data_IF_279377665097
#
_entry.id   IF_279377665097
#
_cell.length_a   1.000
_cell.length_b   1.000
_cell.length_c   1.000
_cell.angle_alpha   90.00
_cell.angle_beta   90.00
_cell.angle_gamma   90.00
#
_symmetry.space_group_name_H-M   'P 1'
#
loop_
_entity.id
_entity.type
_entity.pdbx_description
1 polymer ?
#
# COMPACT_ATOMS: atom_id res chain seq x y z
N UNK A 1 39.95 5.46 7.94
CA UNK A 1 39.55 6.08 7.05
C UNK A 1 38.06 5.56 6.05
N UNK A 2 37.19 5.19 6.57
CA UNK A 2 36.08 4.35 5.54
C UNK A 2 35.55 5.96 4.69
N UNK A 3 35.04 5.76 3.38
CA UNK A 3 34.77 6.00 2.76
C UNK A 3 33.55 5.79 2.18
N UNK A 4 32.60 5.99 2.25
CA UNK A 4 30.85 5.79 1.92
C UNK A 4 30.87 5.48 0.44
N UNK A 5 31.08 4.95 -0.80
CA UNK A 5 30.23 5.17 -1.56
C UNK A 5 29.04 5.06 -2.42
N UNK A 6 28.50 4.24 -1.31
CA UNK A 6 26.72 3.55 -1.88
C UNK A 6 26.33 4.00 -0.38
N UNK A 7 24.96 4.43 -0.68
CA UNK A 7 24.29 4.70 0.78
C UNK A 7 22.59 4.33 0.06
N UNK A 8 21.85 3.61 0.77
CA UNK A 8 20.68 3.27 0.82
C UNK A 8 20.43 3.60 1.57
N UNK A 9 18.90 4.80 1.66
CA UNK A 9 18.36 5.43 3.08
C UNK A 9 17.34 5.34 2.93
N UNK A 10 16.18 5.26 4.14
CA UNK A 10 14.87 5.16 4.86
C UNK A 10 14.22 6.18 5.68
N UNK A 11 13.91 6.93 5.60
CA UNK A 11 13.78 7.87 6.30
C UNK A 11 11.70 7.94 6.06
N UNK A 12 11.25 7.88 7.50
CA UNK A 12 9.64 8.64 7.76
C UNK A 12 9.65 9.33 8.65
N UNK A 13 9.73 10.44 8.32
CA UNK A 13 9.25 11.65 9.34
C UNK A 13 7.63 12.39 9.89
N UNK A 14 7.96 12.07 10.99
CA UNK A 14 6.46 13.12 11.09
C UNK A 14 6.39 13.83 11.56
N UNK A 15 5.22 14.58 11.98
CA UNK A 15 5.19 15.83 12.88
C UNK A 15 5.51 16.98 12.19
N UNK A 16 6.38 17.35 10.83
CA UNK A 16 7.24 18.45 10.38
C UNK A 16 6.45 19.92 10.01
N UNK A 17 6.52 20.61 9.95
CA UNK A 17 5.84 22.02 9.54
C UNK A 17 5.74 22.12 8.16
N UNK A 18 7.19 21.34 7.62
CA UNK A 18 7.25 21.26 5.76
C UNK A 18 7.77 20.31 5.59
N UNK A 19 7.55 20.26 4.30
CA UNK A 19 8.40 18.42 3.45
C UNK A 19 9.49 18.78 3.27
N UNK A 20 10.15 17.55 3.41
CA UNK A 20 11.59 17.53 3.08
C UNK A 20 12.01 17.80 1.36
N UNK A 21 12.67 18.67 0.90
CA UNK A 21 13.13 19.16 -0.62
C UNK A 21 14.33 18.93 -0.69
N UNK A 22 14.68 18.94 -2.18
CA UNK A 22 16.17 18.42 -2.23
C UNK A 22 17.14 19.24 -1.76
N UNK A 23 17.01 20.78 -1.72
CA UNK A 23 17.70 21.77 -1.00
C UNK A 23 18.26 20.99 0.92
N UNK A 24 17.15 20.85 1.57
CA UNK A 24 17.55 20.10 2.35
C UNK A 24 18.32 19.08 2.46
N UNK A 25 17.72 17.97 1.56
CA UNK A 25 18.55 16.73 1.30
C UNK A 25 19.63 17.01 1.22
N UNK A 26 20.51 17.61 0.35
CA UNK A 26 21.62 17.84 -0.04
C UNK A 26 22.15 19.02 0.93
N UNK A 27 22.06 19.96 2.12
CA UNK A 27 22.67 20.58 2.63
C UNK A 27 22.86 19.69 4.34
N UNK A 28 21.68 18.63 4.31
CA UNK A 28 21.42 18.11 5.95
C UNK A 28 22.62 16.54 5.47
N UNK A 29 22.48 16.03 4.53
CA UNK A 29 23.06 14.42 3.65
C UNK A 29 24.19 15.05 2.94
N UNK A 30 23.94 15.47 1.27
CA UNK A 30 25.11 15.13 0.63
C UNK A 30 26.24 16.11 0.54
N UNK A 31 25.87 17.25 1.41
CA UNK A 31 27.31 17.84 1.89
C UNK A 31 28.33 17.19 2.58
N UNK A 32 28.14 16.39 3.69
CA UNK A 32 28.92 15.55 4.53
C UNK A 32 29.33 14.38 3.71
N UNK A 33 28.85 13.86 2.40
CA UNK A 33 29.16 12.80 1.59
C UNK A 33 29.94 12.95 0.81
N UNK A 34 31.02 13.86 0.38
CA UNK A 34 31.07 14.01 -1.01
C UNK A 34 32.06 13.49 -2.10
N UNK A 35 32.29 12.15 -1.26
CA UNK A 35 32.37 10.46 -2.16
C UNK A 35 31.33 9.28 -2.20
N UNK A 36 29.81 10.09 -1.98
CA UNK A 36 28.71 9.13 -1.81
C UNK A 36 28.83 9.32 -3.79
N UNK A 37 28.77 7.72 -4.34
CA UNK A 37 28.50 7.99 -5.77
C UNK A 37 26.94 7.10 -6.19
N UNK A 38 26.59 7.03 -5.29
CA UNK A 38 25.12 6.26 -5.37
C UNK A 38 24.24 6.77 -4.35
N UNK A 39 23.34 7.40 -4.21
CA UNK A 39 21.69 7.33 -3.48
C UNK A 39 20.64 6.93 -3.70
N UNK A 40 20.39 5.53 -3.36
CA UNK A 40 18.94 5.25 -3.04
C UNK A 40 18.39 5.27 -2.23
N UNK A 41 17.02 6.27 -2.49
CA UNK A 41 16.28 6.59 -0.68
C UNK A 41 15.09 6.65 -1.65
N UNK A 42 14.63 6.27 0.04
CA UNK A 42 12.71 6.03 0.31
C UNK A 42 12.73 6.88 1.15
N UNK A 43 12.08 8.71 0.48
CA UNK A 43 11.50 9.19 2.32
C UNK A 43 9.93 9.43 1.90
N UNK A 44 9.50 9.97 3.14
CA UNK A 44 8.18 9.53 3.49
C UNK A 44 7.83 10.79 4.60
N UNK A 45 7.32 11.73 4.30
CA UNK A 45 7.09 13.39 5.22
C UNK A 45 5.82 13.16 5.49
N UNK A 46 5.42 13.56 6.65
CA UNK A 46 4.01 13.47 6.96
C UNK A 46 3.77 14.68 7.89
N UNK A 47 3.05 15.68 7.67
CA UNK A 47 2.87 16.91 8.13
C UNK A 47 1.21 16.76 8.78
N UNK A 48 1.34 17.59 10.45
CA UNK A 48 0.02 17.51 10.99
C UNK A 48 -0.84 18.86 10.73
N UNK A 49 -0.10 19.64 11.02
CA UNK A 49 -0.49 21.20 10.11
C UNK A 49 -0.14 22.28 9.60
N UNK A 50 -0.93 22.16 8.12
CA UNK A 50 -0.33 22.79 7.53
C UNK A 50 -0.93 24.39 7.45
N UNK A 51 -0.05 25.43 7.51
CA UNK A 51 -0.88 26.46 6.67
C UNK A 51 -0.79 26.56 5.41
N UNK A 52 -1.91 27.35 5.01
CA UNK A 52 -2.41 27.13 3.69
C UNK A 52 -1.83 27.98 2.50
N UNK A 53 -0.78 28.90 2.92
CA UNK A 53 0.81 29.29 2.49
C UNK A 53 1.25 28.69 1.64
N UNK A 54 1.78 27.40 2.30
CA UNK A 54 2.50 26.15 1.93
C UNK A 54 1.87 25.27 0.76
N UNK A 55 0.79 25.77 -0.06
CA UNK A 55 -0.03 24.96 -1.17
C UNK A 55 1.07 25.36 -2.17
N UNK A 56 1.52 26.16 -2.53
CA UNK A 56 2.66 26.98 -3.45
C UNK A 56 3.64 26.62 -3.50
N UNK A 57 4.40 25.67 -2.38
CA UNK A 57 5.56 24.89 -2.54
C UNK A 57 5.98 24.03 -3.47
N UNK A 58 4.36 22.68 -3.40
CA UNK A 58 4.53 21.89 -4.04
C UNK A 58 5.10 21.56 -5.36
N UNK A 59 5.02 22.57 -6.12
CA UNK A 59 5.30 22.66 -7.26
C UNK A 59 7.37 22.61 -7.27
N UNK A 60 6.92 23.62 -6.91
CA UNK A 60 8.58 24.23 -6.05
C UNK A 60 9.35 22.85 -5.53
N UNK A 61 8.95 22.20 -5.06
CA UNK A 61 9.64 21.03 -4.07
C UNK A 61 9.94 20.13 -5.46
N UNK A 62 9.20 19.43 -6.28
CA UNK A 62 9.45 18.83 -7.23
C UNK A 62 10.12 19.12 -8.21
N UNK A 63 10.52 20.89 -8.49
CA UNK A 63 11.40 21.75 -9.33
C UNK A 63 13.02 21.62 -8.42
N UNK A 64 13.05 21.43 -7.11
CA UNK A 64 14.25 21.01 -6.58
C UNK A 64 14.96 19.83 -6.69
N UNK A 65 13.93 18.65 -6.62
CA UNK A 65 14.60 17.64 -7.06
C UNK A 65 14.99 17.22 -8.79
N UNK A 66 14.40 18.07 -9.68
CA UNK A 66 14.93 18.11 -11.06
C UNK A 66 15.70 18.70 -11.39
N UNK A 67 16.42 20.06 -10.77
CA UNK A 67 17.29 20.76 -10.94
C UNK A 67 18.40 20.32 -10.18
N UNK A 68 18.83 19.48 -9.02
CA UNK A 68 19.31 18.69 -8.85
C UNK A 68 20.09 17.23 -9.77
N UNK A 69 20.99 17.03 -9.94
CA UNK A 69 21.80 16.08 -11.13
C UNK A 69 20.88 14.60 -10.85
N UNK A 70 20.14 14.82 -10.12
CA UNK A 70 19.69 13.10 -10.02
C UNK A 70 18.11 12.61 -10.91
N UNK A 71 17.77 12.49 -11.57
CA UNK A 71 17.03 12.55 -13.03
C UNK A 71 16.43 11.35 -12.70
N UNK A 72 16.36 10.36 -12.00
CA UNK A 72 15.78 9.32 -11.61
C UNK A 72 14.82 9.31 -9.94
N UNK A 73 13.91 10.23 -10.00
CA UNK A 73 13.00 9.73 -9.00
C UNK A 73 11.37 10.11 -9.12
N UNK A 74 10.81 9.44 -7.84
CA UNK A 74 9.34 9.49 -8.55
C UNK A 74 8.95 10.69 -6.99
N UNK A 75 7.86 11.43 -6.87
CA UNK A 75 7.58 12.10 -5.79
C UNK A 75 6.06 12.34 -6.21
N UNK A 76 5.16 12.24 -5.08
CA UNK A 76 4.02 12.03 -5.10
C UNK A 76 3.66 12.85 -3.57
N UNK A 77 2.65 13.89 -3.49
CA UNK A 77 1.86 14.38 -2.55
C UNK A 77 -0.19 14.23 -2.19
N UNK A 78 -0.20 13.96 -1.15
CA UNK A 78 -1.12 14.16 -0.62
C UNK A 78 -2.08 15.04 0.27
N UNK A 79 -2.65 15.38 0.02
CA UNK A 79 -3.67 16.43 1.18
C UNK A 79 -4.58 16.13 1.90
N UNK A 80 -5.11 15.90 2.88
CA UNK A 80 -5.95 15.83 3.98
C UNK A 80 -6.32 17.22 4.72
N UNK A 81 -7.36 16.51 5.19
CA UNK A 81 -8.57 17.35 5.83
C UNK A 81 -7.83 18.19 7.13
N UNK A 82 -8.43 19.00 7.71
CA UNK A 82 -7.42 20.09 8.84
C UNK A 82 -6.00 20.09 8.27
N UNK A 83 -5.30 20.56 7.11
CA UNK A 83 -4.14 20.86 6.63
C UNK A 83 -3.42 19.48 6.88
N UNK A 84 -3.34 18.02 6.91
CA UNK A 84 -2.53 17.43 7.12
C UNK A 84 -2.15 16.88 5.95
N UNK A 85 -0.68 16.62 5.45
CA UNK A 85 -0.54 16.25 4.19
C UNK A 85 0.50 15.53 4.02
N UNK A 86 1.37 14.20 3.34
CA UNK A 86 1.92 13.32 3.59
C UNK A 86 2.84 13.57 2.33
N UNK A 87 4.33 13.49 1.84
CA UNK A 87 4.97 13.50 0.71
C UNK A 87 5.73 12.53 0.79
N UNK A 88 5.60 11.61 -0.54
CA UNK A 88 6.67 10.26 -0.67
C UNK A 88 7.20 10.85 -1.75
N UNK A 89 8.78 10.66 -1.92
CA UNK A 89 10.09 11.12 -2.33
C UNK A 89 10.74 9.44 -2.33
N UNK A 90 11.09 9.13 -3.95
CA UNK A 90 12.11 7.62 -3.84
C UNK A 90 12.38 7.87 -5.30
N UNK A 91 13.90 6.96 -4.96
CA UNK A 91 15.17 6.72 -6.22
C UNK A 91 14.23 5.76 -6.83
N UNK A 92 14.68 6.16 -8.64
CA UNK A 92 14.39 4.88 -9.44
C UNK A 92 15.96 4.79 -10.30
N UNK A 93 15.86 3.26 -10.41
CA UNK A 93 15.54 1.66 -9.66
C UNK A 93 15.30 2.19 -8.49
N UNK A 94 13.82 1.30 -7.84
CA UNK A 94 13.88 1.17 -6.58
C UNK A 94 14.39 -0.33 -6.33
N UNK A 95 15.05 -0.14 -5.28
CA UNK A 95 15.90 -1.23 -4.93
C UNK A 95 16.35 -2.11 -3.77
N UNK A 96 14.58 -0.95 -3.02
CA UNK A 96 14.86 -1.72 -1.65
C UNK A 96 13.24 -2.63 -1.53
N UNK A 97 13.36 -3.72 -0.71
CA UNK A 97 12.66 -4.62 -0.67
C UNK A 97 10.97 -4.69 -0.39
N UNK A 98 10.76 -2.66 0.35
CA UNK A 98 9.57 -2.91 0.77
C UNK A 98 9.29 -1.47 0.25
N UNK A 99 8.06 -0.92 0.36
CA UNK A 99 7.37 0.26 0.31
C UNK A 99 6.13 0.82 0.94
N UNK A 100 6.12 1.39 2.38
CA UNK A 100 5.29 1.97 3.11
C UNK A 100 4.63 2.58 2.90
N UNK A 101 3.55 3.34 3.71
CA UNK A 101 2.15 4.09 3.35
C UNK A 101 1.76 4.74 2.23
N UNK A 102 1.69 3.72 1.21
CA UNK A 102 1.23 3.85 -0.29
C UNK A 102 -0.29 4.49 0.08
N UNK A 103 -0.45 5.86 -0.57
CA UNK A 103 -1.63 6.38 -0.84
C UNK A 103 -2.59 6.55 -1.52
N UNK A 104 -3.71 6.46 -1.80
CA UNK A 104 -4.70 7.07 -3.31
C UNK A 104 -4.40 7.78 -4.38
N UNK A 105 -3.06 8.34 -4.27
CA UNK A 105 -2.57 8.98 -5.62
C UNK A 105 -1.19 8.75 -6.11
N UNK A 106 -0.82 7.17 -5.39
CA UNK A 106 0.28 6.31 -5.84
C UNK A 106 0.36 6.47 -7.20
N UNK A 107 1.49 6.97 -7.70
CA UNK A 107 1.44 7.27 -9.47
C UNK A 107 1.85 6.20 -9.88
N UNK A 108 2.09 4.55 -9.59
CA UNK A 108 2.09 3.56 -10.40
C UNK A 108 3.79 3.33 -10.62
N UNK A 109 4.00 2.47 -11.45
CA UNK A 109 5.78 2.08 -11.95
C UNK A 109 5.35 0.53 -11.61
N UNK A 110 7.18 0.20 -12.03
CA UNK A 110 7.12 -1.32 -11.77
C UNK A 110 8.02 -1.48 -10.86
N UNK A 111 8.13 -2.05 -9.61
CA UNK A 111 9.11 -2.57 -8.50
C UNK A 111 8.89 -3.86 -8.19
N UNK A 112 10.45 -4.33 -9.37
CA UNK A 112 10.46 -5.72 -9.13
C UNK A 112 11.06 -6.00 -7.77
N UNK A 113 11.63 -5.58 -7.14
CA UNK A 113 12.37 -6.07 -6.04
C UNK A 113 11.72 -5.42 -4.36
N UNK A 114 10.35 -5.01 -4.91
CA UNK A 114 9.38 -4.91 -3.74
C UNK A 114 8.63 -6.32 -3.43
N UNK A 115 8.61 -6.94 -2.53
CA UNK A 115 7.82 -7.92 -1.57
C UNK A 115 6.82 -7.63 -0.70
N UNK A 116 7.10 -6.56 0.05
CA UNK A 116 6.14 -5.92 1.43
C UNK A 116 5.54 -4.70 1.19
N UNK A 117 4.58 -4.31 0.68
CA UNK A 117 4.43 -2.98 1.31
C UNK A 117 2.82 -2.86 1.98
N UNK A 118 2.68 -1.20 2.15
CA UNK A 118 1.57 -1.03 3.46
C UNK A 118 0.52 -0.14 2.56
N UNK A 119 -0.41 -0.36 2.54
CA UNK A 119 -1.72 0.89 1.87
C UNK A 119 -2.19 1.46 2.95
N UNK A 120 -1.65 2.97 3.20
CA UNK A 120 -2.48 3.57 4.36
C UNK A 120 -3.22 4.78 3.52
N UNK A 121 -4.42 5.09 3.63
CA UNK A 121 -5.39 6.23 3.55
C UNK A 121 -6.57 5.90 4.40
N UNK A 122 -6.52 7.83 5.17
CA UNK A 122 -7.65 7.55 5.95
C UNK A 122 -8.88 8.01 5.48
N UNK A 123 -8.43 9.15 4.20
CA UNK A 123 -9.75 10.19 3.92
C UNK A 123 -9.86 9.49 2.65
N UNK A 124 -9.44 8.76 1.66
CA UNK A 124 -9.88 8.25 0.50
C UNK A 124 -9.86 7.04 0.18
N UNK A 125 -10.62 6.50 -0.37
CA UNK A 125 -11.02 4.69 -0.20
C UNK A 125 -9.59 4.55 -1.65
N UNK A 126 -9.48 3.19 -1.18
CA UNK A 126 -9.08 2.39 -2.45
C UNK A 126 -9.64 1.57 -3.26
N UNK A 127 -10.45 2.14 -4.38
CA UNK A 127 -11.40 1.62 -5.45
C UNK A 127 -10.50 -0.20 -6.33
N UNK A 128 -11.41 -0.56 -6.46
CA UNK A 128 -10.89 -1.96 -7.40
C UNK A 128 -9.72 -1.82 -8.20
N UNK A 129 -9.62 -0.46 -9.14
CA UNK A 129 -8.63 -0.16 -9.76
C UNK A 129 -7.67 0.27 -9.31
N UNK A 130 -7.15 0.53 -8.10
CA UNK A 130 -6.22 0.96 -7.73
C UNK A 130 -5.66 -0.41 -7.03
N UNK A 131 -5.87 -1.50 -6.62
CA UNK A 131 -5.93 -2.68 -6.41
C UNK A 131 -5.16 -3.56 -7.63
N UNK A 132 -6.12 -3.33 -8.59
CA UNK A 132 -5.34 -3.28 -9.98
C UNK A 132 -4.28 -2.95 -10.32
N UNK A 133 -4.07 -1.51 -10.03
CA UNK A 133 -2.75 -1.08 -10.53
C UNK A 133 -1.60 -1.85 -9.51
N UNK A 134 -1.82 -1.69 -8.40
CA UNK A 134 -1.31 -2.14 -7.61
C UNK A 134 -0.62 -3.64 -7.31
N UNK A 135 -1.76 -4.53 -8.14
CA UNK A 135 -0.98 -5.90 -8.65
C UNK A 135 -0.08 -5.99 -9.65
N UNK A 136 -0.23 -4.84 -10.63
CA UNK A 136 0.49 -4.34 -11.90
C UNK A 136 2.17 -4.14 -10.90
N UNK A 137 1.75 -3.02 -10.51
CA UNK A 137 3.00 -1.92 -9.80
C UNK A 137 3.49 -3.24 -9.08
N UNK A 138 3.73 -4.28 -8.50
CA UNK A 138 4.34 -5.25 -7.30
C UNK A 138 4.16 -6.53 -7.81
N UNK A 139 4.71 -7.13 -8.99
CA UNK A 139 4.25 -8.31 -9.06
C UNK A 139 5.12 -10.07 -8.13
N UNK A 140 5.75 -8.97 -7.77
CA UNK A 140 6.96 -10.43 -6.38
C UNK A 140 6.20 -9.96 -5.06
N UNK A 141 4.74 -9.25 -5.04
CA UNK A 141 4.60 -8.74 -3.68
C UNK A 141 3.76 -10.28 -2.98
N UNK A 142 4.42 -10.43 -1.47
CA UNK A 142 4.16 -11.75 -0.49
C UNK A 142 3.68 -10.60 0.61
N UNK A 143 3.74 -9.96 1.09
CA UNK A 143 3.12 -9.05 2.69
C UNK A 143 2.04 -7.98 1.90
N UNK A 144 0.88 -7.77 2.38
CA UNK A 144 -0.06 -7.05 2.27
C UNK A 144 -0.88 -6.31 3.34
N UNK A 145 -0.51 -5.15 3.62
CA UNK A 145 -1.00 -4.26 4.74
C UNK A 145 -1.71 -2.95 4.14
N UNK A 146 -2.88 -3.58 4.60
CA UNK A 146 -4.34 -2.51 4.42
C UNK A 146 -4.66 -1.89 5.32
N UNK A 147 -4.60 -0.06 5.43
CA UNK A 147 -5.56 0.51 6.66
C UNK A 147 -6.00 1.44 6.18
N UNK A 148 -7.72 1.27 5.84
CA UNK A 148 -8.42 2.15 5.25
C UNK A 148 -9.77 1.88 5.64
N UNK A 149 -10.46 3.26 6.38
CA UNK A 149 -11.23 3.32 6.70
C UNK A 149 -12.15 3.90 6.40
N UNK A 150 -12.54 4.63 5.40
CA UNK A 150 -13.44 4.66 4.16
C UNK A 150 -13.99 4.10 3.29
N UNK A 151 -15.08 3.84 3.43
CA UNK A 151 -15.55 2.79 2.20
C UNK A 151 -15.39 2.81 0.94
N UNK A 152 -15.53 2.26 -0.09
CA UNK A 152 -15.35 1.90 -1.30
C UNK A 152 -16.77 2.48 -1.64
N UNK A 153 -16.62 3.73 -2.82
CA UNK A 153 -17.74 4.19 -3.51
C UNK A 153 -17.58 3.28 -4.82
N UNK A 154 -16.54 2.52 -5.44
CA UNK A 154 -17.34 1.59 -6.61
C UNK A 154 -16.26 0.28 -6.01
N UNK A 155 -17.29 -0.73 -5.48
CA UNK A 155 -17.28 -1.80 -5.13
C UNK A 155 -16.77 -2.58 -6.62
N UNK A 156 -16.96 -2.44 -7.47
CA UNK A 156 -17.00 -2.60 -9.20
C UNK A 156 -17.84 -1.73 -9.58
N UNK A 157 -17.81 -1.83 -10.85
CA UNK A 157 -18.34 -1.16 -11.96
C UNK A 157 -19.72 -2.72 -11.93
N UNK A 158 -20.54 -2.01 -11.96
CA UNK A 158 -22.18 -3.06 -11.72
C UNK A 158 -22.05 -3.29 -13.05
N UNK A 159 -22.48 -4.71 -13.77
CA UNK A 159 -22.54 -5.66 -14.85
C UNK A 159 -23.58 -4.81 -15.79
N UNK A 160 -22.96 -3.55 -16.35
CA UNK A 160 -23.41 -2.69 -17.18
C UNK A 160 -22.88 -2.93 -18.59
N UNK A 161 -23.96 -4.50 -19.13
CA UNK A 161 -23.66 -4.59 -20.28
C UNK A 161 -23.43 -4.14 -21.37
N UNK A 162 -21.70 -3.82 -21.50
CA UNK A 162 -21.29 -3.75 -22.81
C UNK A 162 -20.15 -4.21 -22.94
N UNK A 163 -19.85 -5.49 -24.08
CA UNK A 163 -19.04 -6.55 -24.09
C UNK A 163 -17.68 -6.12 -24.15
N UNK A 164 -16.75 -4.84 -24.12
CA UNK A 164 -15.57 -4.24 -23.43
C UNK A 164 -15.14 -3.77 -22.54
N UNK A 165 -15.74 -4.56 -21.48
CA UNK A 165 -15.18 -4.32 -19.99
C UNK A 165 -14.79 -5.39 -19.70
N UNK A 166 -13.26 -5.87 -19.82
CA UNK A 166 -12.76 -6.91 -19.48
C UNK A 166 -12.76 -6.49 -17.70
N UNK A 167 -13.57 -7.69 -17.21
CA UNK A 167 -13.76 -7.75 -15.95
C UNK A 167 -12.32 -8.20 -15.34
N UNK A 168 -11.32 -7.28 -14.74
CA UNK A 168 -10.13 -8.03 -14.57
C UNK A 168 -9.86 -8.12 -13.14
N UNK A 169 -10.39 -9.34 -12.82
CA UNK A 169 -10.26 -10.00 -11.52
C UNK A 169 -8.31 -9.71 -11.02
N UNK A 170 -8.41 -9.12 -9.90
CA UNK A 170 -7.08 -8.63 -9.09
C UNK A 170 -6.27 -9.99 -8.74
N UNK A 171 -5.15 -10.27 -9.59
CA UNK A 171 -3.94 -11.26 -8.90
C UNK A 171 -3.03 -10.90 -8.26
N UNK A 172 -3.39 -11.45 -7.26
CA UNK A 172 -1.87 -11.71 -6.72
C UNK A 172 -1.30 -12.84 -6.40
N UNK A 173 -0.60 -13.25 -7.14
CA UNK A 173 -0.01 -14.29 -7.68
C UNK A 173 1.22 -15.35 -6.61
N UNK A 174 1.81 -14.14 -5.63
CA UNK A 174 2.84 -14.64 -4.57
C UNK A 174 2.32 -13.85 -3.51
N UNK A 175 1.36 -13.83 -2.82
CA UNK A 175 0.73 -13.05 -1.61
C UNK A 175 0.52 -13.85 -1.14
N UNK A 176 1.30 -14.03 0.28
CA UNK A 176 1.33 -15.16 1.16
C UNK A 176 0.88 -14.74 2.34
N UNK A 177 0.61 -13.57 2.99
CA UNK A 177 0.08 -12.59 4.33
C UNK A 177 -0.73 -11.58 3.63
N UNK A 178 -1.82 -11.69 3.95
CA UNK A 178 -3.08 -10.03 3.91
C UNK A 178 -3.28 -10.13 5.30
N UNK A 179 -2.83 -8.80 5.72
CA UNK A 179 -3.52 -8.00 6.84
C UNK A 179 -4.41 -7.03 6.62
N UNK A 180 -4.97 -6.51 6.78
CA UNK A 180 -6.87 -5.64 6.73
C UNK A 180 -6.91 -4.52 8.50
N UNK A 181 -6.23 -4.00 8.59
CA UNK A 181 -6.51 -3.21 9.84
C UNK A 181 -7.49 -2.16 10.19
N UNK A 182 -8.21 -2.22 10.86
CA UNK A 182 -9.66 -0.96 10.86
C UNK A 182 -10.44 -0.73 9.54
N UNK A 183 -10.17 -1.61 8.74
CA UNK A 183 -10.76 -1.67 7.47
C UNK A 183 -11.98 -1.73 7.07
N UNK A 184 -12.97 -0.65 6.51
CA UNK A 184 -13.97 -0.85 5.96
C UNK A 184 -14.32 -2.50 5.78
N UNK A 185 -15.57 -2.86 5.79
CA UNK A 185 -15.88 -4.47 5.70
C UNK A 185 -15.65 -4.80 4.08
N UNK A 186 -15.57 -3.64 3.26
CA UNK A 186 -15.78 -3.17 1.51
C UNK A 186 -14.29 -3.82 1.01
N UNK A 187 -13.01 -4.12 1.89
CA UNK A 187 -11.60 -4.00 1.46
C UNK A 187 -11.97 -5.85 1.85
N UNK A 188 -12.06 -6.50 2.46
CA UNK A 188 -12.52 -7.66 3.08
C UNK A 188 -13.37 -8.41 1.80
N UNK A 189 -14.68 -7.48 1.24
CA UNK A 189 -14.94 -8.22 0.03
C UNK A 189 -14.29 -8.16 -0.97
N UNK A 190 -13.76 -6.90 -1.33
CA UNK A 190 -12.52 -6.87 -2.34
C UNK A 190 -11.85 -8.06 -2.38
N UNK A 191 -10.78 -8.13 -1.38
CA UNK A 191 -10.14 -9.10 -1.36
C UNK A 191 -10.03 -11.22 -1.10
N UNK A 192 -11.58 -11.15 -0.25
CA UNK A 192 -11.69 -12.18 0.21
C UNK A 192 -12.83 -13.13 -0.83
N UNK A 193 -13.24 -12.62 -1.98
CA UNK A 193 -14.85 -12.60 -2.75
C UNK A 193 -13.79 -12.99 -4.36
N UNK A 194 -13.40 -14.48 -4.28
CA UNK A 194 -12.83 -14.69 -5.45
C UNK A 194 -13.20 -13.97 -6.75
N UNK A 195 -14.33 -13.91 -7.47
CA UNK A 195 -14.62 -12.48 -8.54
C UNK A 195 -14.11 -11.92 -8.36
N UNK A 196 -13.70 -11.34 -7.30
CA UNK A 196 -13.28 -9.88 -7.01
C UNK A 196 -11.27 -10.17 -7.33
N UNK A 197 -10.67 -10.29 -6.26
CA UNK A 197 -9.35 -10.96 -6.04
C UNK A 197 -9.41 -12.40 -6.51
N UNK A 198 -7.93 -12.72 -6.34
CA UNK A 198 -7.47 -14.37 -6.61
C UNK A 198 -6.38 -14.31 -5.79
N UNK A 199 -6.09 -15.00 -4.56
CA UNK A 199 -5.37 -15.23 -4.34
C UNK A 199 -5.14 -16.61 -3.41
N UNK A 200 -3.97 -17.45 -4.87
CA UNK A 200 -3.82 -18.22 -4.53
C UNK A 200 -3.21 -19.01 -3.91
N UNK A 201 -2.08 -18.13 -2.92
CA UNK A 201 -0.87 -18.59 -2.03
C UNK A 201 -1.17 -17.78 -0.81
N UNK A 202 -2.55 -17.43 -0.40
CA UNK A 202 -2.90 -16.56 0.72
C UNK A 202 -2.91 -17.70 2.31
N UNK A 203 -1.98 -17.49 3.01
CA UNK A 203 -1.03 -18.36 4.20
C UNK A 203 -1.89 -17.88 5.32
N UNK A 204 -1.43 -16.46 5.96
CA UNK A 204 -1.64 -15.56 6.78
C UNK A 204 -2.79 -14.66 6.26
N UNK A 205 -3.62 -14.55 7.42
CA UNK A 205 -4.86 -13.57 7.05
C UNK A 205 -5.05 -12.85 8.47
N UNK A 206 -4.77 -11.76 8.82
CA UNK A 206 -5.29 -11.03 9.64
C UNK A 206 -6.36 -10.17 9.52
N UNK A 207 -7.48 -10.07 10.36
CA UNK A 207 -8.57 -9.51 9.77
C UNK A 207 -9.69 -9.57 11.36
N UNK A 208 -10.33 -8.47 11.11
CA UNK A 208 -11.50 -8.69 12.17
C UNK A 208 -12.77 -9.61 12.42
N UNK A 209 -12.89 -10.65 13.17
CA UNK A 209 -13.71 -11.57 12.93
C UNK A 209 -14.82 -11.34 12.79
N UNK A 210 -15.48 -10.21 13.26
CA UNK A 210 -16.80 -9.85 12.89
C UNK A 210 -16.69 -9.58 11.76
N UNK A 211 -16.16 -8.88 10.76
CA UNK A 211 -16.13 -9.13 9.25
C UNK A 211 -15.65 -10.08 8.33
N UNK A 212 -15.25 -10.87 9.51
CA UNK A 212 -14.97 -11.94 8.39
C UNK A 212 -16.45 -13.02 8.32
N UNK A 213 -16.98 -12.68 9.41
CA UNK A 213 -18.57 -13.55 9.66
C UNK A 213 -19.74 -12.78 8.55
N UNK A 214 -19.39 -11.44 8.43
CA UNK A 214 -20.60 -10.58 7.46
C UNK A 214 -19.99 -10.95 6.00
N UNK A 215 -18.55 -11.37 5.87
CA UNK A 215 -18.41 -11.22 4.31
C UNK A 215 -18.30 -12.59 3.94
N UNK A 216 -18.37 -14.01 4.65
CA UNK A 216 -18.29 -15.03 4.80
C UNK A 216 -19.90 -15.35 4.72
N UNK A 217 -20.52 -14.50 5.29
CA UNK A 217 -22.12 -14.78 5.36
C UNK A 217 -22.38 -16.31 6.84
N UNK A 218 -21.62 -15.94 7.77
CA UNK A 218 -21.09 -17.20 8.72
C UNK A 218 -20.59 -18.69 8.29
N UNK A 219 -19.95 -18.60 7.21
CA UNK A 219 -19.27 -19.42 6.78
C UNK A 219 -20.39 -19.91 5.46
N UNK A 220 -21.20 -19.78 5.12
CA UNK A 220 -21.93 -19.72 4.23
C UNK A 220 -22.09 -19.42 2.65
N UNK A 221 -21.42 -18.40 2.25
CA UNK A 221 -20.61 -18.15 0.73
C UNK A 221 -19.51 -18.52 0.27
N UNK A 222 -19.66 -19.25 -0.59
CA UNK A 222 -19.15 -20.29 -1.19
C UNK A 222 -17.71 -18.83 -2.00
N UNK A 223 -18.03 -18.07 -2.74
CA UNK A 223 -17.24 -17.14 -3.16
C UNK A 223 -16.21 -16.86 -2.74
N UNK A 224 -16.25 -16.94 -1.25
CA UNK A 224 -15.17 -16.18 -0.56
C UNK A 224 -13.90 -16.94 -0.08
N UNK A 225 -14.73 -18.39 -0.19
CA UNK A 225 -13.99 -20.52 0.24
C UNK A 225 -12.64 -20.33 -0.44
N UNK A 226 -12.24 -19.97 -1.95
CA UNK A 226 -11.09 -20.29 -2.74
C UNK A 226 -10.19 -19.37 -2.00
N UNK A 227 -10.30 -18.15 -1.84
CA UNK A 227 -9.00 -17.12 -1.12
C UNK A 227 -8.59 -17.82 0.07
N UNK A 228 -9.79 -18.31 0.89
CA UNK A 228 -9.30 -18.85 2.21
C UNK A 228 -9.13 -19.83 2.55
N UNK A 229 -8.81 -21.12 1.56
CA UNK A 229 -8.86 -22.27 1.94
C UNK A 229 -6.99 -22.76 1.90
N UNK A 230 -6.15 -21.73 1.41
CA UNK A 230 -4.68 -22.38 2.04
C UNK A 230 -4.30 -21.37 2.79
N UNK A 231 -5.22 -20.68 4.05
CA UNK A 231 -5.16 -20.15 5.34
C UNK A 231 -4.62 -20.97 6.12
N UNK A 232 -3.84 -21.13 6.65
CA UNK A 232 -3.24 -21.32 8.16
C UNK A 232 -3.18 -20.99 9.46
N UNK A 233 -3.19 -19.80 9.58
CA UNK A 233 -2.38 -18.75 10.42
C UNK A 233 -3.92 -17.56 10.25
N UNK A 234 -4.65 -17.83 10.94
CA UNK A 234 -6.10 -16.82 10.99
C UNK A 234 -5.49 -16.03 12.15
N UNK A 235 -5.66 -15.14 12.00
CA UNK A 235 -5.05 -14.13 12.86
C UNK A 235 -6.51 -12.51 13.31
N UNK A 236 -6.48 -12.75 14.26
CA UNK A 236 -7.78 -12.29 14.93
C UNK A 236 -7.87 -10.97 16.03
N UNK A 237 -8.91 -10.16 16.12
CA UNK A 237 -8.71 -9.24 17.35
C UNK A 237 -9.28 -10.01 18.65
N UNK A 238 -9.96 -11.36 18.46
CA UNK A 238 -11.00 -11.95 19.01
C UNK A 238 -10.44 -13.72 19.16
N UNK A 239 -11.14 -14.65 20.18
CA UNK A 239 -11.07 -15.43 20.35
C UNK A 239 -12.03 -16.54 19.00
N UNK A 240 -11.41 -17.08 18.34
CA UNK A 240 -12.17 -18.07 17.06
C UNK A 240 -13.08 -18.89 17.60
N UNK A 241 -14.48 -18.67 16.82
CA UNK A 241 -15.26 -19.98 17.48
C UNK A 241 -15.38 -20.87 15.78
N UNK A 242 -14.75 -21.74 16.42
CA UNK A 242 -14.71 -22.82 14.97
C UNK A 242 -16.26 -23.23 14.84
N UNK A 243 -17.12 -23.53 13.86
CA UNK A 243 -18.18 -24.53 13.60
C UNK A 243 -17.56 -25.40 12.57
N UNK A 244 -18.38 -26.64 12.27
CA UNK A 244 -18.16 -27.54 11.37
C UNK A 244 -17.62 -26.62 9.75
N UNK A 245 -18.33 -25.58 9.66
CA UNK A 245 -18.45 -24.75 8.34
C UNK A 245 -17.11 -23.78 8.18
N UNK A 246 -16.75 -23.73 9.55
CA UNK A 246 -15.71 -22.81 9.45
C UNK A 246 -14.51 -23.64 9.04
N UNK A 247 -14.36 -24.79 8.96
CA UNK A 247 -13.34 -25.79 8.52
C UNK A 247 -13.62 -25.67 6.89
N UNK A 248 -14.53 -25.85 6.16
CA UNK A 248 -14.55 -25.53 5.04
C UNK A 248 -13.89 -24.63 4.51
N UNK A 249 -13.65 -23.60 5.11
CA UNK A 249 -13.25 -21.95 4.99
C UNK A 249 -11.68 -22.13 4.90
N UNK A 250 -11.50 -22.70 6.43
CA UNK A 250 -9.69 -22.88 6.63
C UNK A 250 -9.25 -24.21 7.46
N UNK A 251 -9.16 -25.07 6.31
CA UNK A 251 -9.00 -26.25 6.29
C UNK A 251 -7.74 -26.76 7.09
N UNK A 252 -6.54 -25.64 7.11
CA UNK A 252 -5.38 -25.87 7.88
C UNK A 252 -5.63 -25.33 8.94
N UNK A 253 -6.60 -25.00 9.45
CA UNK A 253 -6.63 -23.93 10.79
C UNK A 253 -6.78 -24.77 11.85
N UNK A 254 -6.08 -25.75 12.52
CA UNK A 254 -6.19 -27.18 13.09
C UNK A 254 -5.56 -26.42 14.34
#
# INVERSE_FOLDING_TARGET
MVFLKELTLRLNVCDRLTFIDATQLNNEILIHMPRLQTLTFNIITFIKTFNGTNRKTINNIQYTFYNGKNHQLVYYVDFYARGKAQSHIYSIPYVLNDLNNISSNFPGGLFSCVHDISLIDIEFPFEHDFFLKISRCFPLLTHLFVLNIVPQKHKRPSQLNTTDQISSIVEFPHLTSLRISQGCIDYMEQFLIDTNTHLPHLVELNIHYEHLLIVTENFTRDATRRNCVNVEHLISDRLLVHSKDFYLYFPNCK
#
